data_IF_655627591642
#
_entry.id   IF_655627591642
#
_cell.length_a   1.000
_cell.length_b   1.000
_cell.length_c   1.000
_cell.angle_alpha   90.00
_cell.angle_beta   90.00
_cell.angle_gamma   90.00
#
_symmetry.space_group_name_H-M   'P 1'
#
loop_
_entity.id
_entity.type
_entity.pdbx_description
1 polymer ?
#
# COMPACT_ATOMS: atom_id res chain seq x y z
N UNK A 1 -0.27 -29.28 6.61
CA UNK A 1 0.64 -28.55 6.78
C UNK A 1 0.22 -27.23 7.20
N UNK A 2 1.09 -26.44 8.24
CA UNK A 2 0.37 -25.44 8.41
C UNK A 2 0.86 -24.23 7.26
N UNK A 3 -0.57 -23.07 7.19
CA UNK A 3 0.24 -21.86 6.49
C UNK A 3 1.51 -21.36 6.55
N UNK A 4 2.18 -21.32 7.63
CA UNK A 4 3.23 -20.98 7.86
C UNK A 4 4.41 -21.86 7.19
N UNK A 5 4.43 -23.24 7.45
CA UNK A 5 4.99 -23.57 7.07
C UNK A 5 5.27 -23.90 5.09
N UNK A 6 3.80 -23.86 4.37
CA UNK A 6 3.89 -23.44 3.19
C UNK A 6 4.61 -22.45 2.61
N UNK A 7 3.90 -20.84 3.73
CA UNK A 7 4.90 -19.58 2.81
C UNK A 7 6.09 -19.90 2.83
N UNK A 8 6.38 -20.36 4.49
CA UNK A 8 8.20 -20.27 4.49
C UNK A 8 8.62 -21.36 3.38
N UNK A 9 8.23 -22.16 3.04
CA UNK A 9 8.64 -23.53 2.01
C UNK A 9 8.63 -22.22 0.50
N UNK A 10 7.54 -21.37 0.33
CA UNK A 10 7.30 -20.72 -1.03
C UNK A 10 8.18 -19.58 -1.26
N UNK A 11 7.91 -18.66 -0.32
CA UNK A 11 8.72 -17.76 -0.71
C UNK A 11 9.91 -17.29 0.12
N UNK A 12 10.31 -17.82 1.50
CA UNK A 12 11.47 -17.37 2.37
C UNK A 12 12.77 -18.45 2.58
N UNK A 13 11.82 -20.14 1.70
CA UNK A 13 13.45 -20.60 1.80
C UNK A 13 14.63 -20.55 0.78
N UNK A 14 14.27 -19.73 -0.35
CA UNK A 14 14.72 -19.48 -1.31
C UNK A 14 15.34 -18.05 -1.46
N UNK A 15 16.46 -17.45 -1.40
CA UNK A 15 16.75 -16.28 -1.75
C UNK A 15 16.52 -15.61 -2.70
N UNK A 16 16.37 -16.14 -3.85
CA UNK A 16 15.52 -15.23 -5.13
C UNK A 16 14.21 -15.06 -5.07
N UNK A 17 13.41 -16.27 -4.35
CA UNK A 17 12.15 -16.26 -4.69
C UNK A 17 11.85 -15.37 -3.43
N UNK A 18 12.45 -15.43 -2.34
CA UNK A 18 12.57 -13.95 -1.64
C UNK A 18 12.43 -12.83 -1.85
N UNK A 19 13.85 -12.45 -2.22
CA UNK A 19 14.13 -11.12 -3.15
C UNK A 19 13.03 -10.76 -4.54
N UNK A 20 12.39 -11.52 -4.98
CA UNK A 20 11.40 -11.13 -6.03
C UNK A 20 10.00 -10.99 -5.56
N UNK A 21 10.09 -11.68 -4.14
CA UNK A 21 8.31 -11.56 -3.37
C UNK A 21 8.52 -10.19 -2.54
N UNK A 22 10.40 -10.07 -2.00
CA UNK A 22 9.67 -8.24 -1.45
C UNK A 22 9.72 -7.40 -3.12
N UNK A 23 10.42 -7.67 -3.81
CA UNK A 23 10.72 -6.43 -5.10
C UNK A 23 8.79 -6.49 -5.52
N UNK A 24 8.31 -7.04 -5.94
CA UNK A 24 6.94 -7.16 -6.16
C UNK A 24 6.06 -6.65 -4.91
N UNK A 25 6.08 -7.38 -4.05
CA UNK A 25 5.48 -6.47 -2.70
C UNK A 25 5.37 -4.77 -2.57
N UNK A 26 6.50 -4.14 -2.74
CA UNK A 26 7.42 -3.21 -2.48
C UNK A 26 6.70 -2.52 -3.92
N UNK A 27 6.42 -2.78 -4.86
CA UNK A 27 5.31 -2.30 -5.80
C UNK A 27 4.18 -2.09 -5.98
N UNK A 28 3.47 -3.15 -5.21
CA UNK A 28 2.03 -3.00 -5.33
C UNK A 28 1.94 -2.06 -3.55
N UNK A 29 2.99 -2.49 -2.65
CA UNK A 29 2.30 -2.46 -1.50
C UNK A 29 2.19 -0.21 -1.80
N UNK A 30 3.27 0.09 -2.20
CA UNK A 30 3.55 1.54 -2.26
C UNK A 30 2.60 2.32 -2.80
N UNK A 31 2.10 1.88 -4.32
CA UNK A 31 0.85 2.27 -4.52
C UNK A 31 -0.75 2.17 -3.72
N UNK A 32 -0.82 1.03 -3.34
CA UNK A 32 -2.10 1.25 -2.29
C UNK A 32 -1.80 1.62 -1.24
N UNK A 33 -0.42 1.90 -0.36
CA UNK A 33 -0.06 2.71 0.97
C UNK A 33 -0.63 4.17 0.47
N UNK A 34 0.24 4.96 -0.53
CA UNK A 34 0.06 6.00 -0.97
C UNK A 34 -1.63 6.69 -0.98
N UNK A 35 -2.50 6.10 -1.94
CA UNK A 35 -3.47 6.46 -1.87
C UNK A 35 -4.87 5.81 -0.85
N UNK A 36 -4.27 4.96 -0.13
CA UNK A 36 -4.88 4.75 1.05
C UNK A 36 -4.80 5.79 2.13
N UNK A 37 -3.37 6.25 2.40
CA UNK A 37 -2.97 7.48 3.54
C UNK A 37 -3.52 8.20 3.14
N UNK A 38 -3.47 9.04 1.84
CA UNK A 38 -4.27 10.09 0.86
C UNK A 38 -5.60 9.96 1.35
N UNK A 39 -6.21 9.03 1.41
CA UNK A 39 -7.83 9.27 1.25
C UNK A 39 -7.92 9.23 2.95
N UNK A 40 -7.32 8.61 3.70
CA UNK A 40 -7.39 8.80 5.43
C UNK A 40 -7.25 10.00 5.31
N UNK A 41 -6.24 10.67 4.97
CA UNK A 41 -5.91 12.46 5.44
C UNK A 41 -7.15 13.41 4.74
N UNK A 42 -7.00 13.12 3.55
CA UNK A 42 -8.87 14.49 2.82
C UNK A 42 -9.95 13.63 3.76
N UNK A 43 -9.90 12.21 4.53
CA UNK A 43 -11.37 12.33 5.10
C UNK A 43 -11.26 13.18 6.32
N UNK A 44 -9.86 12.91 7.18
CA UNK A 44 -10.02 13.34 8.55
C UNK A 44 -10.01 15.34 8.21
N UNK A 45 -9.54 15.63 7.12
CA UNK A 45 -9.85 16.72 6.98
C UNK A 45 -10.61 17.65 5.96
N UNK A 46 -11.71 16.79 5.76
CA UNK A 46 -12.64 17.07 5.33
C UNK A 46 -13.38 18.75 5.33
N UNK A 47 -13.33 19.74 4.33
CA UNK A 47 -13.81 20.72 4.57
C UNK A 47 -12.97 22.04 4.20
N UNK A 48 -11.01 21.30 4.81
CA UNK A 48 -10.25 22.39 5.10
C UNK A 48 -9.14 22.07 4.10
N UNK A 49 -9.64 21.16 3.09
CA UNK A 49 -8.64 21.33 1.95
C UNK A 49 -8.72 22.05 0.48
N UNK A 50 -7.91 22.62 0.31
CA UNK A 50 -8.05 23.85 -0.85
C UNK A 50 -8.64 22.64 -1.97
N UNK A 51 -8.48 21.76 -2.30
CA UNK A 51 -9.60 20.59 -3.03
C UNK A 51 -11.08 20.72 -2.86
N UNK A 52 -11.32 21.06 -1.29
CA UNK A 52 -12.88 21.16 -0.99
C UNK A 52 -13.76 22.46 -1.17
N UNK A 53 -12.76 23.48 -1.65
CA UNK A 53 -13.11 24.92 -1.33
C UNK A 53 -13.17 25.44 -2.74
N UNK A 54 -12.24 25.00 -3.66
CA UNK A 54 -11.81 25.06 -5.05
C UNK A 54 -13.10 25.63 -5.97
N UNK A 55 -13.97 24.96 -6.15
CA UNK A 55 -15.06 25.18 -6.78
C UNK A 55 -16.07 26.27 -6.19
N UNK A 56 -15.38 27.49 -4.79
CA UNK A 56 -15.86 28.49 -4.91
C UNK A 56 -14.56 29.68 -5.28
N UNK A 57 -14.07 29.26 -6.30
CA UNK A 57 -13.23 30.46 -6.51
C UNK A 57 -12.51 30.28 -8.35
N UNK A 58 -13.13 29.02 -9.10
CA UNK A 58 -13.47 28.18 -10.34
C UNK A 58 -14.65 28.23 -10.66
#
# INVERSE_FOLDING_TARGET
>A
MSAWATLNRVVFKRTSTFFLAGAAGTFFFERTFDVASVALFESINKGKLWKDIKHKFE
#
